data_IF_938613090191
#
_entry.id   IF_938613090191
#
_cell.length_a   1.000
_cell.length_b   1.000
_cell.length_c   1.000
_cell.angle_alpha   90.00
_cell.angle_beta   90.00
_cell.angle_gamma   90.00
#
_symmetry.space_group_name_H-M   'P 1'
#
loop_
_entity.id
_entity.type
_entity.pdbx_description
1 polymer ?
#
# COMPACT_ATOMS: atom_id res chain seq x y z
N UNK A 1 19.49 34.25 12.42
CA UNK A 1 18.62 33.71 12.67
C UNK A 1 18.36 32.74 11.17
N UNK A 2 18.90 31.71 11.45
CA UNK A 2 18.67 30.75 9.82
C UNK A 2 17.50 30.28 9.75
N UNK A 3 16.45 30.61 8.72
CA UNK A 3 15.25 30.03 8.55
C UNK A 3 15.60 28.77 8.46
N UNK A 4 14.81 27.80 9.58
CA UNK A 4 14.98 25.86 9.30
C UNK A 4 14.13 25.99 8.14
N UNK A 5 14.36 25.45 7.04
CA UNK A 5 12.93 25.08 6.24
C UNK A 5 12.07 24.55 6.65
N UNK A 6 10.78 24.37 7.05
CA UNK A 6 10.26 23.19 7.82
C UNK A 6 9.76 22.07 6.67
N UNK A 7 10.06 20.71 6.80
CA UNK A 7 9.92 19.78 5.66
C UNK A 7 8.53 20.09 5.63
N UNK A 8 8.08 20.70 4.71
CA UNK A 8 6.64 20.08 4.81
C UNK A 8 6.56 18.88 3.85
N UNK A 9 5.35 18.27 3.91
CA UNK A 9 4.76 16.57 3.44
C UNK A 9 4.14 17.47 2.02
N UNK A 10 4.26 16.81 1.15
CA UNK A 10 3.52 17.47 -0.15
C UNK A 10 1.84 17.53 -0.46
N UNK A 11 1.01 18.12 -0.67
CA UNK A 11 -0.39 18.15 -0.25
C UNK A 11 -0.83 16.57 -0.98
N UNK A 12 0.05 16.87 -2.36
CA UNK A 12 -0.61 15.44 -2.90
C UNK A 12 -0.08 14.04 -2.52
N UNK A 13 1.17 13.70 -2.16
CA UNK A 13 1.70 12.87 -0.76
C UNK A 13 0.39 12.53 0.15
N UNK A 14 -0.02 13.52 0.50
CA UNK A 14 -1.35 13.39 1.66
C UNK A 14 -2.49 12.56 1.06
N UNK A 15 -3.50 13.08 -0.43
CA UNK A 15 -3.99 12.55 -1.05
C UNK A 15 -3.72 11.46 -1.80
N UNK A 16 -2.55 11.12 -2.27
CA UNK A 16 -2.64 9.53 -2.07
C UNK A 16 -2.31 8.57 -0.90
N UNK A 17 -2.08 8.84 0.12
CA UNK A 17 -2.39 7.98 1.69
C UNK A 17 -3.76 7.72 1.94
N UNK A 18 -4.70 8.98 1.68
CA UNK A 18 -6.07 8.95 1.66
C UNK A 18 -6.76 7.99 0.36
N UNK A 19 -6.85 7.90 -0.80
CA UNK A 19 -6.65 7.27 -1.40
C UNK A 19 -6.07 5.48 -1.51
N UNK A 20 -4.94 5.39 -0.66
CA UNK A 20 -4.41 4.09 -0.42
C UNK A 20 -5.77 3.56 0.82
N UNK A 21 -5.79 4.51 1.39
CA UNK A 21 -6.65 4.15 2.66
C UNK A 21 -7.96 3.29 1.76
N UNK A 22 -8.53 4.33 1.27
CA UNK A 22 -10.01 3.39 0.33
C UNK A 22 -9.85 2.63 0.26
N UNK A 23 -8.64 2.52 -0.59
CA UNK A 23 -8.49 0.97 -1.71
C UNK A 23 -7.83 -0.12 -0.56
N UNK A 24 -7.11 -0.22 0.41
CA UNK A 24 -6.89 -1.00 1.89
C UNK A 24 -7.93 -1.54 1.79
N UNK A 25 -9.17 -0.68 2.59
CA UNK A 25 -10.58 -0.94 2.86
C UNK A 25 -11.57 -1.25 2.28
N UNK A 26 -11.22 -1.22 0.71
CA UNK A 26 -12.10 -1.73 0.00
C UNK A 26 -12.00 -3.18 -0.37
N UNK A 27 -10.78 -3.33 -0.42
CA UNK A 27 -9.96 -4.69 -0.36
C UNK A 27 -10.28 -5.50 1.12
N UNK A 28 -9.60 -4.70 1.97
CA UNK A 28 -9.62 -5.46 3.54
C UNK A 28 -10.71 -5.85 4.18
N UNK A 29 -12.03 -5.41 3.86
CA UNK A 29 -13.16 -5.16 4.95
C UNK A 29 -14.06 -6.89 3.89
N UNK A 30 -13.89 -7.15 2.58
CA UNK A 30 -14.43 -8.32 2.35
C UNK A 30 -13.10 -9.19 2.55
N UNK A 31 -12.20 -9.07 2.34
CA UNK A 31 -11.15 -10.37 2.76
C UNK A 31 -11.05 -10.57 3.93
N UNK A 32 -11.15 -9.69 4.67
CA UNK A 32 -11.52 -10.01 6.64
C UNK A 32 -12.66 -10.68 6.86
N UNK A 33 -13.96 -10.45 6.42
CA UNK A 33 -15.16 -11.18 6.63
C UNK A 33 -16.27 -11.56 5.55
N UNK A 34 -15.55 -11.98 4.42
CA UNK A 34 -16.14 -12.03 3.17
C UNK A 34 -15.01 -13.23 2.67
N UNK A 35 -14.17 -13.03 2.51
CA UNK A 35 -13.32 -13.39 1.51
C UNK A 35 -13.56 -14.66 0.83
N UNK A 36 -13.87 -15.79 0.75
CA UNK A 36 -14.96 -16.74 -0.02
C UNK A 36 -15.80 -15.80 -1.13
N UNK A 37 -16.69 -15.44 -1.00
CA UNK A 37 -17.46 -14.31 -1.63
C UNK A 37 -16.84 -13.61 -2.79
N UNK A 38 -15.50 -12.61 -1.71
CA UNK A 38 -14.85 -12.18 -2.63
C UNK A 38 -14.19 -12.37 -3.38
N UNK A 39 -13.53 -13.79 -3.54
CA UNK A 39 -12.40 -14.27 -3.91
C UNK A 39 -13.32 -14.89 -5.61
N UNK A 40 -14.65 -15.57 -5.19
CA UNK A 40 -15.23 -16.26 -6.22
C UNK A 40 -15.99 -15.08 -6.97
N UNK A 41 -15.65 -13.76 -6.46
CA UNK A 41 -16.61 -13.04 -7.39
C UNK A 41 -15.70 -11.93 -7.96
N UNK A 42 -13.88 -12.17 -7.97
CA UNK A 42 -13.00 -11.71 -8.55
C UNK A 42 -12.84 -12.86 -9.28
N UNK A 43 -13.47 -14.16 -9.71
CA UNK A 43 -13.02 -15.46 -10.05
C UNK A 43 -11.76 -16.20 -9.78
N UNK A 44 -11.30 -15.97 -8.54
CA UNK A 44 -10.05 -16.57 -7.90
C UNK A 44 -10.28 -17.85 -6.90
N UNK A 45 -9.62 -18.90 -7.09
CA UNK A 45 -9.89 -20.10 -6.38
C UNK A 45 -9.77 -19.60 -4.72
N UNK A 46 -10.75 -20.26 -3.67
CA UNK A 46 -10.50 -20.31 -2.41
C UNK A 46 -9.87 -21.78 -2.06
N UNK A 47 -9.04 -21.37 -1.74
CA UNK A 47 -7.62 -22.47 -0.98
C UNK A 47 -7.93 -22.78 0.57
N UNK A 48 -7.73 -21.72 1.14
CA UNK A 48 -7.41 -21.42 2.79
C UNK A 48 -8.31 -20.09 3.14
N UNK A 49 -8.83 -19.78 4.12
CA UNK A 49 -9.54 -18.68 4.45
C UNK A 49 -8.55 -18.00 5.27
N UNK A 50 -7.84 -18.58 6.20
CA UNK A 50 -6.64 -18.18 6.90
C UNK A 50 -5.71 -16.91 6.98
N UNK A 51 -4.82 -17.52 5.83
CA UNK A 51 -4.03 -16.27 5.00
C UNK A 51 -4.84 -15.14 4.63
N UNK A 52 -6.33 -15.70 3.65
CA UNK A 52 -6.97 -14.59 3.43
C UNK A 52 -7.36 -13.88 4.59
N UNK A 53 -7.63 -13.80 5.40
CA UNK A 53 -8.04 -13.15 6.75
C UNK A 53 -6.90 -12.15 7.06
N UNK A 54 -6.00 -12.52 7.46
CA UNK A 54 -4.50 -12.00 7.98
C UNK A 54 -4.29 -10.90 6.82
N UNK A 55 -4.44 -11.28 5.57
CA UNK A 55 -3.96 -10.08 4.45
C UNK A 55 -5.39 -9.18 4.69
N UNK A 56 -6.54 -9.28 4.74
CA UNK A 56 -7.56 -8.67 5.28
C UNK A 56 -6.99 -7.74 6.48
N UNK A 57 -6.65 -8.34 7.24
CA UNK A 57 -6.29 -7.36 8.79
C UNK A 57 -4.72 -6.23 8.22
N UNK A 58 -4.29 -7.15 7.52
CA UNK A 58 -2.56 -6.40 6.91
C UNK A 58 -3.47 -4.97 6.49
N UNK A 59 -4.32 -4.90 5.38
CA UNK A 59 -4.70 -3.87 4.58
C UNK A 59 -5.10 -2.93 5.39
N UNK A 60 -6.36 -3.26 6.20
CA UNK A 60 -7.17 -2.57 7.23
C UNK A 60 -5.89 -2.00 8.09
N UNK A 61 -5.18 -2.27 8.65
CA UNK A 61 -3.80 -1.79 9.53
C UNK A 61 -2.88 -1.03 8.53
N UNK A 62 -2.92 -1.10 7.58
CA UNK A 62 -1.34 -0.07 6.93
C UNK A 62 -2.49 0.82 6.46
N UNK A 63 -3.75 0.92 6.16
CA UNK A 63 -4.55 1.79 5.56
C UNK A 63 -5.44 2.47 6.92
N UNK A 64 -5.66 2.15 7.61
CA UNK A 64 -6.04 2.87 8.87
C UNK A 64 -5.02 3.87 9.40
N UNK A 65 -3.33 3.19 9.90
CA UNK A 65 -2.34 4.09 10.01
C UNK A 65 -1.88 5.21 9.18
N UNK A 66 -2.56 5.31 7.78
CA UNK A 66 -2.61 6.14 7.24
C UNK A 66 -3.69 7.38 7.08
N UNK A 67 -4.47 6.88 7.76
CA UNK A 67 -6.02 7.90 7.62
C UNK A 67 -5.70 8.40 9.02
N UNK A 68 -5.30 7.81 9.98
CA UNK A 68 -5.02 8.31 11.51
C UNK A 68 -4.22 9.32 11.55
N UNK A 69 -2.61 9.01 10.87
CA UNK A 69 -2.00 9.92 10.68
C UNK A 69 -1.83 11.14 9.17
N UNK A 70 -3.05 11.77 8.98
CA UNK A 70 -3.22 12.29 7.54
C UNK A 70 -2.79 13.51 7.91
N UNK A 71 -2.34 14.27 9.37
CA UNK A 71 -2.45 15.59 9.46
C UNK A 71 -1.13 15.57 9.97
N UNK A 72 -0.02 14.24 10.43
CA UNK A 72 0.88 14.27 10.84
C UNK A 72 2.25 15.10 9.88
N UNK A 73 3.07 14.88 10.61
CA UNK A 73 4.49 16.17 10.33
C UNK A 73 4.87 15.06 9.13
N UNK A 74 6.38 15.28 9.01
CA UNK A 74 7.27 14.58 7.94
C UNK A 74 7.99 13.56 8.40
N UNK A 75 8.28 13.47 9.50
CA UNK A 75 8.65 12.48 9.88
C UNK A 75 7.96 10.90 9.86
N UNK A 76 6.48 11.21 10.62
CA UNK A 76 5.75 10.11 10.44
C UNK A 76 5.22 10.12 8.86
N UNK A 77 5.31 10.88 7.99
CA UNK A 77 4.95 10.53 6.54
C UNK A 77 6.43 9.17 6.02
N UNK A 78 7.77 9.60 6.34
CA UNK A 78 8.52 9.28 6.01
C UNK A 78 8.53 7.58 6.56
N UNK A 79 8.42 8.09 7.42
CA UNK A 79 8.54 6.48 8.25
C UNK A 79 7.27 5.54 7.49
N UNK A 80 5.97 6.06 7.27
CA UNK A 80 4.80 5.39 6.81
C UNK A 80 5.29 5.26 5.18
N UNK A 81 6.20 5.78 4.57
CA UNK A 81 6.50 5.46 3.16
C UNK A 81 7.36 4.51 3.26
N UNK A 82 8.27 4.46 4.28
CA UNK A 82 8.92 3.44 4.28
C UNK A 82 8.24 1.87 4.45
N UNK A 83 7.23 1.85 5.39
CA UNK A 83 6.48 0.34 5.57
C UNK A 83 5.75 0.55 3.95
N UNK A 84 5.53 1.16 3.38
CA UNK A 84 4.39 1.12 2.44
C UNK A 84 5.61 0.71 1.14
N UNK A 85 6.65 1.11 0.87
CA UNK A 85 7.83 0.30 -0.06
C UNK A 85 7.92 -0.68 0.37
N UNK A 86 8.08 -1.25 1.67
CA UNK A 86 8.69 -2.45 1.93
C UNK A 86 7.44 -3.42 1.39
N UNK A 87 6.17 -3.16 2.37
CA UNK A 87 5.42 -3.90 1.67
C UNK A 87 4.92 -4.07 0.22
N UNK A 88 5.01 -3.02 0.08
CA UNK A 88 4.24 -3.31 -1.63
C UNK A 88 5.17 -3.84 -2.39
N UNK A 89 6.71 -3.71 -2.50
CA UNK A 89 7.70 -4.54 -3.30
C UNK A 89 7.67 -5.86 -2.28
N UNK A 90 7.42 -5.82 -1.44
CA UNK A 90 7.02 -7.72 -0.72
C UNK A 90 6.03 -8.43 -1.76
N UNK A 91 4.88 -7.90 -1.07
CA UNK A 91 3.91 -8.12 -1.96
C UNK A 91 4.00 -7.86 -4.00
N UNK A 92 4.68 -7.32 -4.75
CA UNK A 92 4.95 -7.47 -5.51
C UNK A 92 5.64 -9.15 -6.34
N UNK A 93 6.86 -8.97 -5.40
CA UNK A 93 8.06 -10.26 -5.80
C UNK A 93 6.62 -11.66 -5.29
N UNK A 94 5.67 -11.84 -4.36
CA UNK A 94 4.98 -12.44 -3.49
C UNK A 94 3.88 -12.67 -4.85
N UNK A 95 3.07 -11.47 -5.51
CA UNK A 95 2.32 -12.17 -6.52
C UNK A 95 3.12 -12.93 -7.67
N UNK A 96 4.00 -11.88 -8.11
CA UNK A 96 5.19 -12.35 -9.23
C UNK A 96 5.67 -14.28 -9.05
N UNK A 97 5.80 -14.54 -7.93
CA UNK A 97 6.49 -15.89 -7.80
C UNK A 97 5.03 -16.59 -7.94
N UNK A 98 3.78 -16.79 -7.30
CA UNK A 98 2.18 -17.08 -7.19
C UNK A 98 1.72 -17.35 -8.79
N UNK A 99 2.35 -15.91 -9.30
CA UNK A 99 1.69 -15.99 -11.16
C UNK A 99 2.46 -16.89 -11.88
N UNK A 100 4.00 -17.10 -11.27
CA UNK A 100 5.24 -18.29 -12.09
C UNK A 100 4.85 -19.50 -12.00
N UNK A 101 4.21 -20.03 -10.99
CA UNK A 101 3.67 -20.95 -10.54
C UNK A 101 2.02 -21.72 -11.36
N UNK A 102 2.03 -21.05 -12.63
CA UNK A 102 -0.16 -21.09 -12.99
C UNK A 102 -0.54 -20.80 -12.11
N UNK A 103 -0.59 -19.88 -11.02
CA UNK A 103 -1.96 -19.40 -10.86
C UNK A 103 -3.16 -18.34 -12.13
N UNK A 104 -4.15 -18.01 -12.04
CA UNK A 104 -4.80 -17.95 -12.69
C UNK A 104 -4.84 -16.45 -13.57
N UNK A 105 -4.82 -15.77 -14.38
CA UNK A 105 -4.92 -14.63 -15.06
C UNK A 105 -5.22 -13.67 -14.20
N UNK A 106 -6.13 -13.62 -14.03
CA UNK A 106 -7.11 -12.43 -13.35
C UNK A 106 -6.52 -12.48 -11.39
N UNK A 107 -5.34 -13.12 -10.89
CA UNK A 107 -4.40 -12.54 -10.15
C UNK A 107 -3.63 -11.20 -10.54
N UNK A 108 -3.52 -11.02 -12.02
CA UNK A 108 -2.34 -10.24 -12.50
C UNK A 108 -2.94 -8.70 -12.00
N UNK A 109 -4.69 -8.59 -11.66
CA UNK A 109 -4.86 -7.26 -11.26
C UNK A 109 -4.12 -7.16 -9.94
N UNK A 110 -4.60 -7.43 -8.90
CA UNK A 110 -3.79 -7.80 -7.96
C UNK A 110 -2.43 -6.85 -7.95
N UNK A 111 -1.38 -7.73 -8.97
CA UNK A 111 -0.14 -7.49 -9.13
C UNK A 111 -0.25 -5.54 -9.71
N UNK A 112 -1.19 -5.32 -10.52
CA UNK A 112 -0.54 -4.37 -11.28
C UNK A 112 -1.14 -3.16 -10.28
N UNK A 113 -2.34 -3.51 -9.32
CA UNK A 113 -2.45 -2.29 -8.37
C UNK A 113 -1.15 -2.06 -7.24
N UNK A 114 -0.56 -3.42 -6.51
CA UNK A 114 0.79 -3.29 -5.58
C UNK A 114 1.83 -2.32 -6.53
N UNK A 115 1.97 -2.75 -7.56
CA UNK A 115 2.77 -2.56 -8.81
C UNK A 115 2.66 -0.88 -9.06
N UNK A 116 1.48 -0.32 -9.05
CA UNK A 116 1.14 0.90 -9.39
C UNK A 116 1.50 2.01 -7.69
N UNK A 117 1.03 1.07 -6.81
CA UNK A 117 1.75 1.79 -5.37
C UNK A 117 2.74 1.79 -4.77
N UNK A 118 3.80 0.95 -5.26
CA UNK A 118 4.87 0.73 -4.89
C UNK A 118 5.64 2.04 -5.98
N UNK A 119 5.44 1.85 -6.85
CA UNK A 119 6.15 2.91 -7.77
C UNK A 119 5.90 4.61 -7.67
N UNK A 120 4.16 4.60 -6.78
CA UNK A 120 4.19 5.97 -6.53
C UNK A 120 4.93 6.05 -5.09
N UNK A 121 4.92 5.21 -4.06
CA UNK A 121 5.98 5.57 -2.76
C UNK A 121 6.98 5.57 -3.14
N UNK A 122 7.55 4.96 -4.06
CA UNK A 122 9.12 4.86 -4.33
C UNK A 122 8.96 6.73 -4.81
N UNK A 123 8.80 7.01 -5.84
CA UNK A 123 8.27 8.18 -6.58
C UNK A 123 8.31 9.00 -5.47
N UNK A 124 7.70 9.32 -4.32
CA UNK A 124 7.21 10.20 -3.51
C UNK A 124 8.73 10.25 -2.67
N UNK A 125 9.45 9.21 -2.46
CA UNK A 125 10.29 8.60 -1.25
C UNK A 125 11.42 9.43 -1.90
N UNK A 126 12.31 9.10 -3.28
CA UNK A 126 13.29 9.96 -3.86
C UNK A 126 12.73 11.40 -4.16
N UNK A 127 11.64 11.81 -4.35
CA UNK A 127 11.34 13.18 -4.74
C UNK A 127 11.60 13.88 -2.87
N UNK A 128 11.28 13.12 -2.12
CA UNK A 128 11.48 13.55 -0.60
C UNK A 128 12.81 13.69 -0.29
N UNK A 129 13.66 13.05 -0.42
CA UNK A 129 15.13 12.71 -0.57
C UNK A 129 16.03 13.99 -1.48
N UNK A 130 15.67 13.48 -2.35
CA UNK A 130 16.30 14.73 -3.05
C UNK A 130 16.07 15.72 -3.21
N UNK A 131 14.85 15.87 -2.57
CA UNK A 131 14.64 17.82 -2.21
C UNK A 131 15.68 18.17 -0.88
N UNK A 132 16.03 17.34 -0.63
CA UNK A 132 17.38 17.37 1.22
C UNK A 132 18.63 16.82 0.66
N UNK A 133 18.73 16.65 -0.55
CA UNK A 133 20.16 16.27 -1.43
C UNK A 133 20.83 17.27 -1.97
N UNK A 134 19.99 18.37 -2.12
CA UNK A 134 20.25 19.52 -3.18
C UNK A 134 20.79 20.87 -1.65
N UNK A 135 20.76 20.33 -0.62
CA UNK A 135 21.88 21.15 0.58
C UNK A 135 22.90 20.59 0.87
#
# INVERSE_FOLDING_TARGET
>A
MVKKKIKEVPSSLRTWFLIHFIVDYLFGIPLLFFPEAFLRFCGLPVNDLLPLRLVGAALLAIGGVSYLNNKSGFETYNSLLNLKIIWSVLAVLGILVTMSQGYPSKGWLFFFIFLVFSLIWTYYKLKINNIFKLK
#
